data_IF_484524213207
#
_entry.id   IF_484524213207
#
_cell.length_a   1.000
_cell.length_b   1.000
_cell.length_c   1.000
_cell.angle_alpha   90.00
_cell.angle_beta   90.00
_cell.angle_gamma   90.00
#
_symmetry.space_group_name_H-M   'P 1'
#
loop_
_entity.id
_entity.type
_entity.pdbx_description
1 polymer ?
#
# COMPACT_ATOMS: atom_id res chain seq x y z
N UNK A 1 1.40 5.16 8.75
CA UNK A 1 1.01 6.26 7.83
C UNK A 1 0.63 5.80 6.46
N UNK A 2 -0.56 6.23 6.02
CA UNK A 2 -1.00 5.89 4.70
C UNK A 2 -0.20 6.39 3.53
N UNK A 3 0.16 7.67 3.49
CA UNK A 3 1.12 8.35 2.68
C UNK A 3 0.94 8.37 1.20
N UNK A 4 -0.19 9.02 0.89
CA UNK A 4 -0.76 9.33 -0.39
C UNK A 4 -1.28 8.04 -0.90
N UNK A 5 -2.14 7.40 -0.07
CA UNK A 5 -2.48 6.09 -0.26
C UNK A 5 -1.53 5.04 0.19
N UNK A 6 -0.27 5.05 -0.24
CA UNK A 6 0.73 4.05 -0.05
C UNK A 6 2.09 4.67 -0.09
N UNK A 7 2.60 4.98 1.12
CA UNK A 7 3.99 5.30 1.29
C UNK A 7 4.72 4.28 2.09
N UNK A 8 3.84 3.40 2.61
CA UNK A 8 4.11 2.00 2.49
C UNK A 8 2.72 1.45 2.44
N UNK A 9 2.37 0.55 1.59
CA UNK A 9 1.03 0.07 1.45
C UNK A 9 0.42 -0.75 2.54
N UNK A 10 1.27 -1.20 3.48
CA UNK A 10 0.89 -1.85 4.71
C UNK A 10 1.72 -1.25 5.80
N UNK A 11 1.85 0.09 5.77
CA UNK A 11 2.92 0.77 6.43
C UNK A 11 3.19 0.80 7.90
N UNK A 12 2.25 1.04 8.84
CA UNK A 12 0.88 0.62 8.78
C UNK A 12 0.03 1.56 7.98
N UNK A 13 -1.08 1.00 7.47
CA UNK A 13 -2.13 1.85 7.01
C UNK A 13 -3.30 1.66 7.89
N UNK A 14 -2.99 1.02 9.05
CA UNK A 14 -3.78 0.98 10.24
C UNK A 14 -4.94 0.07 10.15
N UNK A 15 -5.05 -0.57 8.96
CA UNK A 15 -5.96 -1.65 8.67
C UNK A 15 -5.62 -2.94 9.33
N UNK A 16 -4.37 -3.39 9.41
CA UNK A 16 -3.07 -2.83 9.60
C UNK A 16 -2.34 -2.65 8.32
N UNK A 17 -2.52 -3.67 7.47
CA UNK A 17 -1.80 -3.89 6.26
C UNK A 17 -2.63 -4.48 5.18
N UNK A 18 -2.19 -4.28 3.92
CA UNK A 18 -3.08 -4.18 2.87
C UNK A 18 -4.04 -3.07 2.82
N UNK A 19 -3.57 -1.80 2.89
CA UNK A 19 -4.36 -0.62 2.83
C UNK A 19 -4.82 -0.35 1.44
N UNK A 20 -3.95 -0.51 0.41
CA UNK A 20 -4.41 -0.54 -0.94
C UNK A 20 -3.84 -1.64 -1.77
N UNK A 21 -4.71 -2.26 -2.61
CA UNK A 21 -4.41 -3.48 -3.28
C UNK A 21 -4.63 -3.10 -4.69
N UNK A 22 -3.82 -3.42 -5.72
CA UNK A 22 -2.79 -4.42 -5.74
C UNK A 22 -1.42 -3.88 -5.55
N UNK A 23 -1.27 -2.54 -5.56
CA UNK A 23 0.03 -1.99 -5.38
C UNK A 23 0.67 -2.18 -4.04
N UNK A 24 0.06 -3.02 -3.18
CA UNK A 24 0.69 -3.71 -2.10
C UNK A 24 1.73 -4.66 -2.57
N UNK A 25 1.58 -5.29 -3.75
CA UNK A 25 2.74 -5.24 -4.57
C UNK A 25 2.53 -4.47 -5.83
N UNK A 26 3.09 -3.24 -5.85
CA UNK A 26 3.43 -2.50 -7.02
C UNK A 26 4.74 -1.89 -6.61
N UNK A 27 5.61 -1.87 -7.63
CA UNK A 27 7.02 -2.11 -7.45
C UNK A 27 7.35 -3.55 -7.25
N UNK A 28 6.28 -4.34 -7.05
CA UNK A 28 6.31 -5.70 -7.51
C UNK A 28 6.03 -5.82 -8.97
N UNK A 29 4.88 -5.24 -9.38
CA UNK A 29 4.52 -4.87 -10.71
C UNK A 29 3.76 -3.59 -10.76
N UNK A 30 2.67 -3.56 -11.57
CA UNK A 30 2.00 -2.37 -11.95
C UNK A 30 1.29 -1.62 -10.86
N UNK A 31 1.34 -0.28 -10.87
CA UNK A 31 0.87 0.58 -9.93
C UNK A 31 -0.53 0.79 -9.51
N UNK A 32 -1.35 -0.25 -9.28
CA UNK A 32 -2.76 -0.12 -9.05
C UNK A 32 -3.09 -1.05 -7.89
#
# INVERSE_FOLDING_TARGET
>A
WKSQXFCTPGCVTGVLQXCFIQTATCNCHIXK
#
